data_IF_951632448650
#
_entry.id   IF_951632448650
#
_cell.length_a   1.000
_cell.length_b   1.000
_cell.length_c   1.000
_cell.angle_alpha   90.00
_cell.angle_beta   90.00
_cell.angle_gamma   90.00
#
_symmetry.space_group_name_H-M   'P 1'
#
loop_
_entity.id
_entity.type
_entity.pdbx_description
1 polymer ?
#
# COMPACT_ATOMS: atom_id res chain seq x y z
N UNK A 1 -14.41 -15.18 13.64
CA UNK A 1 -13.00 -14.05 13.51
C UNK A 1 -12.83 -14.87 12.10
N UNK A 2 -12.74 -14.27 11.15
CA UNK A 2 -11.87 -14.29 9.62
C UNK A 2 -10.46 -14.60 9.79
N UNK A 3 -9.71 -15.92 9.51
CA UNK A 3 -8.69 -15.80 9.75
C UNK A 3 -7.67 -15.19 9.04
N UNK A 4 -7.91 -14.43 7.68
CA UNK A 4 -7.52 -13.84 6.54
C UNK A 4 -8.15 -12.94 6.14
N UNK A 5 -7.74 -11.49 5.89
CA UNK A 5 -7.81 -10.15 5.33
C UNK A 5 -8.12 -10.23 3.79
N UNK A 6 -9.47 -9.87 3.46
CA UNK A 6 -9.78 -9.93 2.00
C UNK A 6 -9.18 -8.74 1.57
N UNK A 7 -8.23 -7.91 0.82
CA UNK A 7 -8.38 -7.06 0.37
C UNK A 7 -9.35 -6.06 -0.41
N UNK A 8 -9.59 -4.97 0.28
CA UNK A 8 -10.72 -4.15 -0.59
C UNK A 8 -10.69 -4.49 -2.10
N UNK A 9 -9.79 -4.12 -2.79
CA UNK A 9 -9.19 -3.76 -4.49
C UNK A 9 -8.11 -4.78 -4.83
N UNK A 10 -8.06 -5.21 -5.09
CA UNK A 10 -6.97 -6.02 -5.76
C UNK A 10 -6.44 -5.64 -7.23
N UNK A 11 -5.17 -4.73 -7.80
CA UNK A 11 -5.49 -4.72 -9.23
C UNK A 11 -3.46 -4.67 -9.62
N UNK A 12 -3.61 -4.70 -10.98
CA UNK A 12 -1.84 -5.10 -11.02
C UNK A 12 -0.74 -4.19 -10.74
N UNK A 13 -1.11 -2.84 -10.56
CA UNK A 13 -0.39 -1.45 -10.64
C UNK A 13 -1.13 -0.20 -9.70
N UNK A 14 -0.60 0.69 -9.51
CA UNK A 14 -1.07 1.68 -8.96
C UNK A 14 -1.72 2.63 -9.98
N UNK A 15 -1.52 2.43 -11.16
CA UNK A 15 -2.07 3.10 -13.01
C UNK A 15 -3.55 2.69 -12.84
N UNK A 16 -3.84 1.52 -12.11
CA UNK A 16 -5.61 1.14 -12.31
C UNK A 16 -6.14 1.58 -11.04
N UNK A 17 -5.72 2.19 -10.19
CA UNK A 17 -6.39 2.92 -9.11
C UNK A 17 -7.89 3.48 -9.56
N UNK A 18 -8.84 3.01 -8.74
CA UNK A 18 -10.25 3.37 -9.23
C UNK A 18 -10.67 4.69 -8.88
N UNK A 19 -9.90 6.36 -9.34
CA UNK A 19 -9.98 7.13 -8.77
C UNK A 19 -11.78 7.48 -8.38
N UNK A 20 -12.17 7.89 -9.59
CA UNK A 20 -13.87 8.12 -8.89
C UNK A 20 -14.33 7.49 -8.36
N UNK A 21 -14.42 6.07 -7.82
CA UNK A 21 -14.87 5.53 -6.90
C UNK A 21 -14.31 6.07 -5.37
N UNK A 22 -12.61 6.15 -5.25
CA UNK A 22 -12.54 6.72 -4.30
C UNK A 22 -12.76 8.07 -3.92
N UNK A 23 -13.12 8.81 -4.57
CA UNK A 23 -13.84 9.96 -4.61
C UNK A 23 -15.03 9.88 -4.09
N UNK A 24 -15.95 9.19 -5.03
CA UNK A 24 -17.30 8.61 -4.74
C UNK A 24 -17.62 8.49 -2.99
N UNK A 25 -16.41 8.04 -2.57
CA UNK A 25 -16.51 7.06 -1.59
C UNK A 25 -15.77 8.10 -0.32
N UNK A 26 -15.61 9.35 -0.70
CA UNK A 26 -15.37 9.99 0.48
C UNK A 26 -13.96 9.72 1.04
N UNK A 27 -12.89 8.99 0.51
CA UNK A 27 -11.60 9.19 0.17
C UNK A 27 -10.71 10.28 0.04
N UNK A 28 -10.13 10.97 1.11
CA UNK A 28 -9.04 11.75 1.40
C UNK A 28 -8.00 11.97 1.06
N UNK A 29 -7.38 11.27 1.52
CA UNK A 29 -6.15 10.82 0.84
C UNK A 29 -5.30 9.29 0.82
N UNK A 30 -4.32 9.02 0.06
CA UNK A 30 -3.57 7.61 -0.61
C UNK A 30 -2.72 7.66 0.20
N UNK A 31 -2.41 6.28 1.40
CA UNK A 31 -1.13 5.75 1.70
C UNK A 31 -0.51 4.53 0.84
N UNK A 32 1.15 5.19 0.16
CA UNK A 32 1.53 4.27 -0.81
C UNK A 32 2.52 3.47 0.05
N UNK A 33 3.15 2.19 -0.18
CA UNK A 33 4.13 1.30 -0.06
C UNK A 33 5.16 2.19 -0.77
N UNK A 34 6.27 1.87 -0.18
CA UNK A 34 7.28 2.59 -1.74
C UNK A 34 7.99 1.37 -2.47
N UNK A 35 8.99 0.50 -1.79
CA UNK A 35 9.77 -0.65 -2.92
C UNK A 35 8.65 -1.62 -3.25
N UNK A 36 8.69 -1.55 -4.48
CA UNK A 36 7.93 -2.46 -5.02
C UNK A 36 6.22 -2.73 -5.61
N UNK A 37 6.00 -1.06 -4.79
CA UNK A 37 4.75 -0.64 -5.55
C UNK A 37 4.65 0.90 -5.35
N UNK A 38 5.16 1.34 -5.64
CA UNK A 38 5.72 2.78 -6.61
C UNK A 38 6.72 2.69 -7.67
N UNK A 39 7.89 2.12 -7.03
CA UNK A 39 9.06 2.16 -7.58
C UNK A 39 9.91 0.50 -7.38
N UNK A 40 10.63 -0.29 -8.47
CA UNK A 40 11.60 -0.77 -7.95
C UNK A 40 12.61 -0.66 -6.59
N UNK A 41 13.10 -1.89 -6.32
CA UNK A 41 14.26 -1.21 -5.01
C UNK A 41 15.49 -0.76 -5.45
N UNK A 42 15.56 -0.93 -6.69
CA UNK A 42 17.20 -0.58 -7.20
C UNK A 42 16.99 0.95 -7.27
N UNK A 43 15.87 1.37 -7.82
CA UNK A 43 15.79 2.57 -8.10
C UNK A 43 15.96 3.80 -7.07
N UNK A 44 16.43 4.66 -7.26
CA UNK A 44 17.21 5.70 -6.54
C UNK A 44 15.86 7.08 -6.73
N UNK A 45 15.33 7.05 -7.49
CA UNK A 45 14.53 8.65 -7.16
C UNK A 45 13.09 7.53 -8.77
N UNK A 46 11.96 8.69 -8.14
CA UNK A 46 10.62 8.08 -9.10
C UNK A 46 10.79 8.28 -10.64
N UNK A 47 10.44 7.27 -11.45
CA UNK A 47 10.49 8.05 -12.76
C UNK A 47 9.33 8.97 -13.08
N UNK A 48 9.60 9.63 -14.62
CA UNK A 48 8.91 10.07 -15.04
C UNK A 48 7.54 9.99 -14.79
N UNK A 49 7.34 8.65 -14.93
CA UNK A 49 6.00 8.39 -15.09
C UNK A 49 4.88 8.08 -13.96
N UNK A 50 5.96 7.81 -13.14
CA UNK A 50 5.14 7.85 -11.29
C UNK A 50 4.94 9.70 -10.76
N UNK A 51 6.19 10.54 -11.32
CA UNK A 51 6.02 11.74 -11.03
C UNK A 51 4.51 12.15 -11.53
N UNK A 52 4.34 12.22 -12.83
CA UNK A 52 3.13 12.85 -13.99
C UNK A 52 2.15 12.08 -13.19
N UNK A 53 1.99 10.98 -13.02
CA UNK A 53 0.90 10.11 -12.20
C UNK A 53 0.93 10.84 -10.80
N UNK A 54 1.25 10.69 -9.82
CA UNK A 54 1.27 11.32 -8.47
C UNK A 54 0.36 13.04 -8.87
N UNK A 55 1.36 13.55 -9.88
CA UNK A 55 0.84 14.74 -9.96
C UNK A 55 -0.45 14.97 -10.31
N UNK A 56 -1.16 13.90 -11.13
CA UNK A 56 -3.30 13.60 -10.87
C UNK A 56 -3.41 13.52 -10.04
N UNK A 57 -2.80 12.48 -9.39
CA UNK A 57 -3.20 11.83 -8.39
C UNK A 57 -3.94 13.13 -6.66
N UNK A 58 -2.75 14.06 -7.12
CA UNK A 58 -2.91 15.45 -5.83
C UNK A 58 -4.23 16.57 -6.19
N UNK A 59 -4.35 15.76 -7.67
CA UNK A 59 -5.66 16.93 -8.27
C UNK A 59 -7.23 16.61 -6.97
N UNK A 60 -7.03 15.31 -6.39
CA UNK A 60 -8.54 14.59 -5.63
C UNK A 60 -7.47 14.10 -4.66
N UNK A 61 -6.63 13.70 -3.91
CA UNK A 61 -6.14 13.48 -2.84
C UNK A 61 -4.73 14.06 -2.44
N UNK A 62 -5.07 13.72 -0.76
CA UNK A 62 -3.66 13.83 0.09
C UNK A 62 -2.78 12.66 -0.42
N UNK A 63 -1.45 13.16 -0.86
CA UNK A 63 -0.78 11.57 -0.97
C UNK A 63 0.54 11.51 0.21
N UNK A 64 0.57 9.91 0.33
CA UNK A 64 1.62 10.20 1.49
C UNK A 64 2.54 8.58 1.07
N UNK A 65 3.56 8.55 1.59
CA UNK A 65 4.42 7.04 1.61
C UNK A 65 4.70 6.62 2.92
N UNK A 66 4.63 5.57 3.45
CA UNK A 66 4.69 4.83 4.62
C UNK A 66 5.45 3.91 4.29
N UNK A 67 6.98 3.77 4.33
CA UNK A 67 7.84 2.27 4.25
C UNK A 67 8.43 2.36 4.95
N UNK A 68 8.82 0.36 4.85
CA UNK A 68 9.74 0.00 6.16
C UNK A 68 11.23 0.56 5.93
N UNK A 69 11.52 1.09 4.99
CA UNK A 69 12.91 1.01 4.09
C UNK A 69 13.47 2.76 4.94
N UNK A 70 14.74 2.78 5.24
CA UNK A 70 15.76 3.90 5.83
C UNK A 70 15.32 5.60 5.12
N UNK A 71 15.45 6.14 5.84
CA UNK A 71 15.00 7.72 5.54
C UNK A 71 15.98 8.19 4.17
N UNK A 72 16.78 7.38 4.14
CA UNK A 72 18.24 7.88 2.90
C UNK A 72 17.13 7.03 1.48
N UNK A 73 16.34 6.01 1.60
CA UNK A 73 15.87 5.42 0.85
C UNK A 73 14.34 6.32 0.38
N UNK A 74 13.94 6.79 1.41
CA UNK A 74 12.05 7.25 1.06
C UNK A 74 12.33 8.51 0.56
N UNK A 75 13.63 9.34 1.32
CA UNK A 75 13.39 10.66 1.31
C UNK A 75 13.81 11.12 -0.12
N UNK A 76 14.46 10.51 -0.88
CA UNK A 76 14.57 11.11 -2.72
C UNK A 76 12.86 11.10 -2.91
N UNK A 77 12.10 10.04 -2.87
CA UNK A 77 11.04 10.08 -3.82
C UNK A 77 9.74 10.73 -2.57
N UNK A 78 9.86 11.38 -1.46
CA UNK A 78 9.19 12.36 -0.80
C UNK A 78 9.48 13.77 -1.31
N UNK A 79 10.53 13.76 -1.67
CA UNK A 79 11.29 15.31 -1.83
C UNK A 79 10.52 15.58 -3.39
N UNK A 80 10.93 13.99 -4.70
CA UNK A 80 10.59 14.84 -5.93
C UNK A 80 9.04 14.57 -5.97
N UNK A 81 8.37 14.02 -5.48
CA UNK A 81 6.82 13.48 -5.65
C UNK A 81 5.89 14.44 -4.67
N UNK A 82 7.21 15.37 -3.65
CA UNK A 82 6.49 16.79 -3.01
C UNK A 82 5.04 15.76 -2.46
N UNK A 83 5.44 14.75 -1.19
CA UNK A 83 4.56 14.43 -0.64
C UNK A 83 5.31 14.16 0.98
N UNK A 84 4.82 14.33 1.97
CA UNK A 84 4.71 13.73 3.11
C UNK A 84 4.97 12.39 3.05
N UNK A 85 6.02 11.78 3.95
CA UNK A 85 6.41 10.78 3.65
C UNK A 85 6.73 10.24 5.83
N UNK A 86 6.97 8.79 5.95
CA UNK A 86 7.16 8.13 6.85
C UNK A 86 8.12 6.77 6.49
N UNK A 87 9.13 7.03 7.21
CA UNK A 87 10.24 6.19 7.08
C UNK A 87 10.39 4.80 8.40
N UNK A 88 11.24 3.81 7.58
CA UNK A 88 11.04 3.07 9.39
C UNK A 88 9.47 2.83 9.38
N UNK A 89 8.48 2.18 9.12
CA UNK A 89 7.33 2.27 9.49
C UNK A 89 6.99 0.65 10.44
N UNK A 90 7.90 -0.05 10.22
CA UNK A 90 8.26 -1.68 10.66
C UNK A 90 7.29 -1.98 10.49
N UNK A 91 6.00 -2.06 9.53
CA UNK A 91 4.50 -2.41 9.04
C UNK A 91 5.25 -4.21 9.73
N UNK A 92 3.99 -4.99 9.82
CA UNK A 92 2.78 -4.63 10.15
C UNK A 92 2.35 -3.84 11.63
N UNK A 93 3.19 -2.86 11.95
CA UNK A 93 3.15 -2.20 13.17
C UNK A 93 2.44 -1.07 13.25
N UNK A 94 1.53 -0.98 13.31
CA UNK A 94 0.43 0.51 13.44
C UNK A 94 1.13 1.71 14.19
N UNK A 95 2.09 2.17 14.62
CA UNK A 95 2.53 3.15 15.23
C UNK A 95 2.61 4.60 13.75
N UNK A 96 3.49 4.04 12.99
CA UNK A 96 3.60 5.25 12.21
C UNK A 96 2.27 5.35 11.52
N UNK A 97 1.26 4.63 11.11
CA UNK A 97 0.07 5.26 10.52
C UNK A 97 -1.00 5.87 11.67
N UNK A 98 -0.81 5.26 12.81
CA UNK A 98 -1.51 5.97 13.63
C UNK A 98 -1.11 7.65 13.98
N UNK A 99 0.46 7.72 13.95
CA UNK A 99 0.94 8.86 13.57
C UNK A 99 0.72 10.17 12.53
N UNK A 100 0.83 8.92 11.73
CA UNK A 100 0.26 10.04 10.18
C UNK A 100 -0.86 10.18 10.48
N UNK A 101 -2.35 9.64 10.55
CA UNK A 101 -3.58 10.11 11.08
C UNK A 101 -3.63 11.24 12.03
N UNK A 102 -3.02 11.03 13.13
CA UNK A 102 -2.96 12.52 14.33
C UNK A 102 -2.30 13.63 13.36
N UNK A 103 -1.76 13.32 12.52
CA UNK A 103 -0.31 14.36 12.22
C UNK A 103 -1.15 15.16 11.06
N UNK A 104 -2.06 14.33 10.70
CA UNK A 104 -2.54 14.87 9.39
C UNK A 104 -4.26 15.33 9.41
N UNK A 105 -4.80 15.40 10.48
CA UNK A 105 -5.77 15.47 10.81
C UNK A 105 -6.91 14.36 10.64
N UNK A 106 -6.54 13.39 9.76
CA UNK A 106 -7.31 12.15 8.92
C UNK A 106 -7.60 11.08 10.05
N UNK A 107 -8.92 10.70 9.64
CA UNK A 107 -9.93 9.37 10.21
C UNK A 107 -9.02 8.56 9.31
N UNK A 108 -9.44 7.10 9.86
CA UNK A 108 -8.92 5.67 9.23
C UNK A 108 -9.93 5.50 7.86
N UNK A 109 -11.04 6.15 8.39
CA UNK A 109 -12.12 5.73 6.77
C UNK A 109 -11.49 6.83 5.97
N UNK A 110 -10.55 7.78 6.20
CA UNK A 110 -10.49 9.04 5.48
C UNK A 110 -9.46 8.12 4.31
N UNK A 111 -8.98 7.32 4.49
CA UNK A 111 -7.63 6.93 3.74
C UNK A 111 -7.73 5.24 3.40
N UNK A 112 -6.77 5.01 2.46
CA UNK A 112 -6.69 3.88 1.57
C UNK A 112 -4.92 3.70 1.61
N UNK A 113 -4.84 2.40 1.80
CA UNK A 113 -3.46 2.18 2.44
C UNK A 113 -3.11 0.94 0.68
N UNK A 114 -1.93 1.48 -0.16
CA UNK A 114 -1.44 0.84 -1.28
C UNK A 114 -0.56 0.27 -1.29
N UNK A 115 -0.36 -1.41 -1.68
CA UNK A 115 0.95 -2.16 -1.01
C UNK A 115 0.83 -2.83 -1.90
N UNK A 116 1.85 -4.61 -1.88
CA UNK A 116 2.33 -5.04 -2.81
C UNK A 116 2.30 -6.17 -1.63
N UNK A 117 2.73 -6.08 -0.61
CA UNK A 117 3.04 -6.93 0.50
C UNK A 117 1.58 -7.53 1.35
N UNK A 118 1.59 -8.36 1.56
CA UNK A 118 0.86 -8.89 2.56
C UNK A 118 0.35 -8.87 3.79
N UNK A 119 2.02 -9.55 4.39
CA UNK A 119 2.34 -9.78 5.74
C UNK A 119 2.73 -8.10 6.83
N UNK A 120 2.67 -7.30 5.04
CA UNK A 120 3.15 -6.09 5.87
C UNK A 120 1.91 -5.15 6.14
N UNK A 121 1.52 -4.74 4.71
CA UNK A 121 0.54 -3.32 4.19
C UNK A 121 -0.33 -3.74 4.33
N UNK A 122 -0.97 -5.15 4.09
CA UNK A 122 -2.05 -5.45 4.70
C UNK A 122 -2.85 -5.80 6.13
N UNK A 123 -1.55 -6.85 6.62
CA UNK A 123 -1.82 -6.80 7.73
C UNK A 123 -1.90 -5.72 8.86
N UNK A 124 -1.43 -4.63 8.45
CA UNK A 124 -1.26 -3.20 8.92
C UNK A 124 -2.43 -2.93 8.82
N UNK A 125 -3.00 -2.86 8.12
CA UNK A 125 -4.46 -2.06 7.45
C UNK A 125 -5.68 -3.04 8.33
N UNK A 126 -5.49 -4.41 8.05
CA UNK A 126 -7.01 -5.35 9.03
C UNK A 126 -6.45 -4.75 10.28
N UNK A 127 -5.39 -4.19 11.04
CA UNK A 127 -5.37 -4.42 12.49
C UNK A 127 -5.85 -2.57 12.57
N UNK A 128 -6.04 -1.95 11.83
CA UNK A 128 -6.80 -0.57 11.88
C UNK A 128 -7.81 -0.41 11.31
N UNK A 129 -8.19 -1.47 10.48
CA UNK A 129 -9.64 -1.10 9.73
C UNK A 129 -9.89 -0.45 8.63
N UNK A 130 -8.58 0.03 7.78
CA UNK A 130 -8.05 0.61 7.28
C UNK A 130 -8.42 -0.12 5.81
N UNK A 131 -9.18 0.46 4.85
CA UNK A 131 -9.47 0.15 3.46
C UNK A 131 -7.92 -0.21 2.28
N UNK A 132 -7.86 -1.06 2.02
CA UNK A 132 -6.98 -1.38 1.22
C UNK A 132 -6.92 -1.33 -0.43
N UNK A 133 -6.23 -0.96 -0.99
CA UNK A 133 -5.55 -1.76 -2.83
C UNK A 133 -4.24 -2.54 -2.58
N UNK A 134 -4.22 -3.74 -2.84
CA UNK A 134 -3.25 -4.53 -3.29
C UNK A 134 -2.90 -4.48 -4.57
N UNK A 135 -1.51 -4.27 -4.46
CA UNK A 135 -1.14 -4.52 -6.29
C UNK A 135 -0.02 -5.75 -6.33
N UNK A 136 0.17 -5.96 -7.36
CA UNK A 136 1.49 -6.38 -7.96
C UNK A 136 2.68 -6.03 -7.52
N UNK A 137 3.66 -6.65 -7.21
CA UNK A 137 5.12 -6.18 -7.07
C UNK A 137 5.53 -5.86 -8.78
N UNK A 138 6.51 -4.91 -8.94
CA UNK A 138 6.82 -4.37 -9.93
C UNK A 138 7.79 -5.29 -10.01
N UNK A 139 8.40 -5.89 -9.14
CA UNK A 139 9.67 -6.52 -9.18
C UNK A 139 9.56 -8.28 -8.49
N UNK A 140 9.90 -9.01 -9.07
CA UNK A 140 10.28 -10.46 -8.42
C UNK A 140 11.72 -10.16 -7.32
N UNK A 141 12.19 -9.48 -8.38
CA UNK A 141 13.87 -9.17 -7.49
C UNK A 141 13.45 -8.28 -6.50
N UNK A 142 13.81 -8.89 -4.79
CA UNK A 142 13.98 -8.29 -3.97
C UNK A 142 15.28 -8.73 -2.67
N UNK A 143 15.72 -7.66 -2.45
CA UNK A 143 16.44 -7.48 -1.53
C UNK A 143 16.82 -8.72 -0.70
N UNK A 144 17.88 -9.99 -0.11
CA UNK A 144 18.46 -10.99 0.44
C UNK A 144 17.67 -10.53 1.82
N UNK A 145 16.89 -9.72 2.16
CA UNK A 145 16.63 -9.96 3.95
C UNK A 145 14.95 -10.08 3.78
N UNK A 146 15.05 -11.28 4.30
CA UNK A 146 13.93 -12.18 4.90
C UNK A 146 13.47 -13.49 3.54
N UNK A 147 14.16 -14.01 3.90
CA UNK A 147 13.93 -15.63 2.94
C UNK A 147 12.76 -16.40 4.06
N UNK A 148 12.45 -16.04 5.16
CA UNK A 148 11.86 -16.48 6.68
C UNK A 148 10.34 -16.00 6.11
N UNK A 149 10.25 -14.10 5.64
CA UNK A 149 9.36 -13.46 5.53
C UNK A 149 8.57 -14.13 4.07
N UNK A 150 9.08 -14.61 2.87
CA UNK A 150 8.87 -14.74 2.27
C UNK A 150 8.38 -16.29 2.11
N UNK A 151 8.81 -16.77 2.93
CA UNK A 151 8.15 -18.49 2.83
C UNK A 151 6.94 -18.80 3.89
N UNK A 152 6.50 -17.31 4.92
CA UNK A 152 5.55 -16.85 5.45
C UNK A 152 4.49 -17.05 4.27
N UNK A 153 4.26 -15.75 3.77
CA UNK A 153 3.93 -14.87 2.97
C UNK A 153 3.48 -15.89 1.59
N UNK A 154 4.51 -16.91 1.39
CA UNK A 154 3.67 -17.90 0.35
C UNK A 154 3.04 -18.73 1.06
N UNK A 155 3.41 -19.39 1.95
CA UNK A 155 2.52 -19.93 2.68
C UNK A 155 0.86 -19.47 2.78
N UNK A 156 0.74 -18.39 3.20
CA UNK A 156 -0.72 -17.66 3.45
C UNK A 156 -0.89 -17.53 2.26
N UNK A 157 -0.33 -16.77 1.15
CA UNK A 157 -1.09 -16.53 0.08
C UNK A 157 -1.49 -17.89 -0.73
N UNK A 158 -1.07 -18.72 -0.52
CA UNK A 158 -1.21 -20.45 -1.20
C UNK A 158 -2.50 -20.91 -0.23
N UNK A 159 -2.37 -20.81 1.31
CA UNK A 159 -3.78 -20.74 1.85
C UNK A 159 -4.78 -19.80 1.75
N UNK A 160 -4.72 -18.39 1.48
CA UNK A 160 -5.99 -17.91 0.28
C UNK A 160 -6.39 -17.70 -0.47
N UNK A 161 -5.62 -18.90 -1.52
CA UNK A 161 -5.59 -19.27 -2.85
C UNK A 161 -6.81 -20.68 -2.57
N UNK A 162 -6.28 -21.20 -1.78
CA UNK A 162 -6.87 -22.72 -1.17
C UNK A 162 -8.42 -21.97 -0.59
N UNK A 163 -8.51 -20.97 -0.10
CA UNK A 163 -9.82 -20.53 0.56
C UNK A 163 -10.18 -19.66 -0.08
N UNK A 164 -10.37 -19.17 -1.65
CA UNK A 164 -10.88 -18.61 -2.50
C UNK A 164 -10.75 -16.97 -1.69
N UNK A 165 -9.96 -16.62 -1.37
CA UNK A 165 -9.67 -15.14 -0.83
C UNK A 165 -9.03 -14.49 -1.39
N UNK A 166 -8.24 -14.48 -2.00
CA UNK A 166 -7.05 -13.77 -3.00
C UNK A 166 -6.27 -15.11 -3.41
N UNK A 167 -6.22 -15.16 -5.13
CA UNK A 167 -5.54 -15.16 -5.99
C UNK A 167 -4.72 -14.76 -6.52
N UNK A 168 -3.52 -14.72 -6.61
CA UNK A 168 -2.22 -13.99 -7.91
C UNK A 168 -3.19 -14.03 -9.46
N UNK A 169 -3.15 -12.69 -9.38
CA UNK A 169 -3.50 -12.38 -10.94
C UNK A 169 -5.36 -12.40 -10.96
N UNK A 170 -5.72 -12.90 -10.07
CA UNK A 170 -7.40 -12.40 -10.28
C UNK A 170 -7.72 -11.22 -9.43
N UNK A 171 -7.35 -10.33 -10.36
CA UNK A 171 -8.27 -8.88 -9.92
C UNK A 171 -9.26 -8.83 -9.76
N UNK A 172 -9.72 -7.87 -8.44
CA UNK A 172 -11.23 -7.40 -8.44
C UNK A 172 -11.29 -5.79 -7.49
N UNK A 173 -12.39 -5.82 -7.63
CA UNK A 173 -13.06 -4.24 -6.88
C UNK A 173 -13.61 -4.33 -6.61
N UNK A 174 -14.08 -5.12 -5.02
CA UNK A 174 -14.95 -5.18 -4.30
C UNK A 174 -14.68 -4.06 -2.32
N UNK A 175 -15.47 -2.56 -2.95
CA UNK A 175 -15.47 -1.87 -2.16
C UNK A 175 -16.59 -2.47 -1.01
N UNK A 176 -16.52 -2.99 -0.37
CA UNK A 176 -17.37 -3.30 1.42
C UNK A 176 -17.08 -2.02 2.27
N UNK A 177 -18.21 -1.64 2.81
CA UNK A 177 -18.51 -1.11 3.90
C UNK A 177 -17.81 -1.65 4.93
N UNK A 178 -16.88 -0.90 5.79
CA UNK A 178 -16.00 -1.85 6.54
C UNK A 178 -17.29 -1.02 7.56
N UNK A 179 -18.01 -2.25 8.25
CA UNK A 179 -19.03 -2.54 8.72
C UNK A 179 -18.29 -2.37 10.86
#
# INVERSE_FOLDING_TARGET
>A
MKKYYKPNIYIKDIYQIPIAKLKKSGIKALVFDLDNTIAMTSEKYPSDKVVKYFKTLKKDFTLFILSNSPRRRVKPFGDKLEVKYYHLSLKPSTRNMRRLLRENNLAKEDIVLIGDQYMTDMLLAKKLKIKTILVDPISNKEFKITSINRFLERRILKKLAEDKILEKGKYYHEWRKIL
#
